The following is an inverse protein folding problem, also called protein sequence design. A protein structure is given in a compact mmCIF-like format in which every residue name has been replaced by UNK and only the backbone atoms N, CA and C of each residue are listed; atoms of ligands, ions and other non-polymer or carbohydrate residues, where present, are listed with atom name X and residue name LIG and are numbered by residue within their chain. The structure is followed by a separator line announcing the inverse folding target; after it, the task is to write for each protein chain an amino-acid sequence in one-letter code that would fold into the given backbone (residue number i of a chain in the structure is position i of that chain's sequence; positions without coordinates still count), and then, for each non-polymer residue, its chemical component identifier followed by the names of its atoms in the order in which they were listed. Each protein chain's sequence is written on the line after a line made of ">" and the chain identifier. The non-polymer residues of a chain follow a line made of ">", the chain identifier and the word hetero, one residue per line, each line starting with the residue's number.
data_IF_816001170130
#
_entry.id   IF_816001170130
#
_cell.length_a   1.000
_cell.length_b   1.000
_cell.length_c   1.000
_cell.angle_alpha   90.00
_cell.angle_beta   90.00
_cell.angle_gamma   90.00
#
_symmetry.space_group_name_H-M   'P 1'
#
loop_
_entity.id
_entity.type
_entity.pdbx_description
1 polymer ?
#
# COMPACT_ATOMS: atom_id res chain seq x y z
N UNK A 1 18.70 -22.86 12.33
CA UNK A 1 17.55 -23.18 12.48
C UNK A 1 16.98 -22.45 10.50
N UNK A 2 16.86 -23.37 9.74
CA UNK A 2 16.57 -23.46 8.33
C UNK A 2 15.13 -22.61 8.26
N UNK A 3 14.46 -21.29 7.74
CA UNK A 3 12.82 -21.00 7.43
C UNK A 3 12.45 -21.21 6.69
N UNK A 4 11.36 -22.60 6.93
CA UNK A 4 11.06 -23.53 6.10
C UNK A 4 9.63 -22.52 5.44
N UNK A 5 9.42 -22.50 3.72
CA UNK A 5 8.52 -21.99 3.02
C UNK A 5 7.95 -22.51 2.39
N UNK A 6 6.82 -23.19 3.44
CA UNK A 6 5.84 -23.75 2.42
C UNK A 6 4.75 -23.36 1.37
N UNK A 7 4.97 -23.10 0.31
CA UNK A 7 3.86 -22.95 -0.83
C UNK A 7 2.70 -23.53 -1.37
N UNK A 8 1.41 -23.50 -0.90
CA UNK A 8 0.13 -24.29 -1.22
C UNK A 8 -0.12 -23.56 -2.65
N UNK A 9 -0.35 -24.33 -3.58
CA UNK A 9 -1.02 -24.33 -5.14
C UNK A 9 -2.30 -24.72 -5.11
N UNK A 10 -2.60 -23.59 -5.35
CA UNK A 10 -4.80 -23.68 -5.44
C UNK A 10 -4.87 -23.83 -7.17
N UNK A 11 -5.36 -24.38 -7.40
CA UNK A 11 -5.86 -24.41 -9.33
C UNK A 11 -6.90 -23.48 -9.02
N UNK A 12 -6.81 -22.84 -10.10
CA UNK A 12 -7.54 -21.23 -10.62
C UNK A 12 -7.83 -21.70 -11.89
N UNK A 13 -9.32 -21.39 -12.06
CA UNK A 13 -9.90 -21.45 -13.58
C UNK A 13 -10.14 -19.67 -13.58
N UNK A 14 -9.99 -19.24 -15.09
CA UNK A 14 -10.38 -18.14 -16.01
C UNK A 14 -11.76 -17.76 -15.79
N UNK A 15 -12.19 -16.67 -14.91
CA UNK A 15 -13.68 -16.31 -15.24
C UNK A 15 -14.22 -16.04 -16.78
N UNK A 16 -15.06 -16.02 -17.03
CA UNK A 16 -15.82 -15.27 -18.57
C UNK A 16 -16.11 -14.38 -17.48
N UNK A 17 -15.42 -12.90 -17.97
CA UNK A 17 -15.42 -11.65 -17.34
C UNK A 17 -16.70 -10.57 -18.14
N UNK A 18 -18.21 -10.89 -17.92
CA UNK A 18 -19.41 -10.00 -18.31
C UNK A 18 -19.84 -8.85 -17.83
N UNK A 19 -19.47 -8.58 -16.38
CA UNK A 19 -19.95 -7.68 -15.54
C UNK A 19 -18.42 -7.26 -14.52
N UNK A 20 -18.41 -6.81 -13.48
CA UNK A 20 -17.35 -6.26 -12.43
C UNK A 20 -17.19 -5.45 -11.74
N UNK A 21 -16.22 -5.12 -10.75
CA UNK A 21 -16.64 -3.88 -10.18
C UNK A 21 -14.88 -3.12 -10.49
N UNK A 22 -14.79 -1.50 -11.04
CA UNK A 22 -13.69 -0.94 -11.36
C UNK A 22 -13.17 -0.37 -9.41
N UNK A 23 -11.88 -0.88 -9.52
CA UNK A 23 -11.19 0.11 -8.42
C UNK A 23 -10.01 1.14 -8.75
N UNK A 24 -10.48 2.57 -8.10
CA UNK A 24 -10.00 3.77 -8.12
C UNK A 24 -8.93 3.88 -6.89
N UNK A 25 -7.87 4.22 -6.86
CA UNK A 25 -7.14 4.46 -6.00
C UNK A 25 -6.23 5.38 -5.54
N UNK A 26 -6.59 6.01 -4.55
CA UNK A 26 -6.49 8.13 -4.37
C UNK A 26 -5.87 7.46 -3.15
N UNK A 27 -5.22 8.73 -2.65
CA UNK A 27 -4.56 8.97 -1.58
C UNK A 27 -5.08 8.67 -0.26
N UNK A 28 -6.72 9.38 -0.18
CA UNK A 28 -7.77 9.34 0.98
C UNK A 28 -7.88 8.23 0.73
N UNK A 29 -8.68 7.45 -0.28
CA UNK A 29 -10.07 6.78 -0.46
C UNK A 29 -9.35 5.82 -1.93
N UNK A 30 -9.37 4.47 -1.20
CA UNK A 30 -9.77 3.37 -2.69
C UNK A 30 -11.45 3.48 -2.77
N UNK A 31 -12.13 4.05 -3.83
CA UNK A 31 -13.30 3.62 -4.62
C UNK A 31 -13.47 2.28 -5.49
N UNK A 32 -14.78 1.66 -4.84
CA UNK A 32 -14.80 0.42 -5.74
C UNK A 32 -16.09 0.22 -6.01
N UNK A 33 -16.70 0.38 -7.57
CA UNK A 33 -17.53 1.12 -7.91
C UNK A 33 -18.25 -0.02 -9.16
N UNK A 34 -19.27 -0.13 -9.17
CA UNK A 34 -20.25 -1.43 -10.47
C UNK A 34 -20.67 0.18 -11.35
N UNK A 35 -21.24 0.69 -10.82
CA UNK A 35 -22.02 2.24 -11.45
C UNK A 35 -22.04 3.19 -10.42
N UNK A 36 -22.84 3.90 -10.77
CA UNK A 36 -23.05 5.61 -10.51
C UNK A 36 -23.65 5.83 -8.76
N UNK A 37 -24.55 4.51 -9.15
CA UNK A 37 -25.31 3.74 -7.62
C UNK A 37 -25.02 2.65 -6.51
N UNK A 38 -23.80 1.81 -7.22
CA UNK A 38 -23.62 0.37 -6.73
C UNK A 38 -21.77 1.13 -6.23
N UNK A 39 -21.16 1.85 -5.71
CA UNK A 39 -19.88 1.90 -5.08
C UNK A 39 -20.02 1.75 -3.87
N UNK A 40 -18.44 1.87 -3.07
CA UNK A 40 -18.24 1.91 -1.71
C UNK A 40 -16.69 2.49 -1.33
N UNK A 41 -16.47 3.26 -1.05
CA UNK A 41 -15.49 4.16 -0.02
C UNK A 41 -14.58 3.65 0.97
N UNK A 42 -13.13 3.46 0.98
CA UNK A 42 -12.55 3.20 1.62
C UNK A 42 -11.11 3.65 2.14
N UNK A 43 -11.71 4.18 3.38
CA UNK A 43 -10.40 5.18 3.87
C UNK A 43 -8.94 4.20 3.70
N UNK A 44 -7.49 5.11 3.16
CA UNK A 44 -6.68 4.75 3.15
C UNK A 44 -6.14 5.07 4.55
N UNK A 45 -4.57 4.46 5.05
CA UNK A 45 -4.40 4.99 6.36
C UNK A 45 -3.01 5.40 5.99
N UNK A 46 -2.95 6.06 4.31
CA UNK A 46 -1.87 6.85 4.28
C UNK A 46 -1.07 7.81 5.15
N UNK A 47 -2.58 8.25 5.54
CA UNK A 47 -2.01 9.60 7.02
C UNK A 47 -1.04 9.23 8.00
N UNK A 48 -1.51 8.03 8.35
CA UNK A 48 -0.66 7.10 9.90
C UNK A 48 0.73 7.02 9.39
N UNK A 49 1.10 6.55 8.19
CA UNK A 49 2.13 5.76 7.55
C UNK A 49 2.96 7.21 7.07
N UNK A 50 2.49 8.30 7.08
CA UNK A 50 2.88 9.70 6.34
C UNK A 50 3.27 9.87 7.82
N UNK A 51 2.89 10.29 9.15
CA UNK A 51 3.28 10.47 10.28
C UNK A 51 4.40 10.15 10.68
N UNK A 52 4.69 8.48 10.44
CA UNK A 52 5.51 7.52 11.14
C UNK A 52 6.94 8.31 10.21
N UNK A 53 6.86 8.44 8.56
CA UNK A 53 7.73 9.39 8.00
C UNK A 53 8.30 10.38 8.16
N UNK A 54 7.70 11.36 8.67
CA UNK A 54 7.77 12.37 9.25
C UNK A 54 8.85 12.60 10.09
N UNK A 55 8.11 11.66 11.88
CA UNK A 55 9.28 11.56 12.87
C UNK A 55 10.17 11.23 12.18
N UNK A 56 10.82 9.94 11.01
CA UNK A 56 11.80 9.62 10.93
C UNK A 56 12.62 10.54 9.72
N UNK A 57 12.63 11.65 9.05
CA UNK A 57 13.15 12.27 8.45
C UNK A 57 12.90 13.93 9.43
N UNK A 58 12.35 13.96 10.63
CA UNK A 58 12.76 14.85 11.36
C UNK A 58 13.57 14.43 12.37
N UNK A 59 13.85 13.48 12.73
CA UNK A 59 15.58 12.81 13.06
C UNK A 59 16.51 13.31 12.33
N UNK A 60 16.50 12.79 11.19
CA UNK A 60 17.26 12.94 10.41
C UNK A 60 17.71 14.41 10.19
N UNK A 61 16.68 15.64 9.65
CA UNK A 61 17.16 16.58 10.19
C UNK A 61 17.42 17.04 11.11
N UNK A 62 17.37 16.59 11.96
CA UNK A 62 17.86 17.09 13.55
C UNK A 62 19.03 16.90 13.90
N UNK A 63 19.51 15.43 13.06
CA UNK A 63 21.37 14.76 13.40
C UNK A 63 21.83 14.67 11.87
N UNK A 64 21.60 16.07 10.80
CA UNK A 64 21.77 15.61 9.75
C UNK A 64 23.56 14.75 9.62
N UNK A 65 24.28 15.26 10.29
CA UNK A 65 25.76 14.59 10.47
C UNK A 65 25.85 13.53 11.10
N UNK A 66 25.31 12.66 11.62
CA UNK A 66 25.70 11.85 13.02
C UNK A 66 24.38 10.72 12.95
N UNK A 67 23.22 10.98 12.19
CA UNK A 67 21.90 10.18 12.50
C UNK A 67 22.82 8.70 11.58
N UNK A 68 23.64 8.39 11.25
CA UNK A 68 24.24 7.75 10.58
C UNK A 68 25.42 7.04 11.30
N UNK A 69 26.52 7.61 11.91
CA UNK A 69 27.07 7.22 12.89
C UNK A 69 26.77 6.70 14.26
N UNK A 70 25.54 7.33 14.43
CA UNK A 70 24.34 6.91 15.70
C UNK A 70 24.00 5.55 16.08
N UNK A 71 24.12 4.58 16.71
CA UNK A 71 23.25 3.34 16.08
C UNK A 71 22.30 3.63 16.74
N UNK A 72 21.90 4.01 17.67
CA UNK A 72 20.60 4.80 19.03
C UNK A 72 19.74 5.73 18.03
N UNK A 73 20.41 6.64 17.19
CA UNK A 73 19.59 7.68 16.29
C UNK A 73 19.04 6.66 15.15
N UNK A 74 20.20 6.02 14.31
CA UNK A 74 19.66 5.12 13.00
C UNK A 74 18.70 4.32 13.83
N UNK A 75 18.55 3.68 14.76
CA UNK A 75 18.13 2.12 15.33
C UNK A 75 16.25 3.18 15.19
N UNK A 76 16.27 4.10 15.86
CA UNK A 76 15.10 4.86 16.17
C UNK A 76 14.45 5.28 14.51
N UNK A 77 15.16 6.11 13.40
CA UNK A 77 14.57 6.02 12.55
C UNK A 77 14.36 5.14 11.67
N UNK A 78 15.13 3.82 11.23
CA UNK A 78 14.41 2.44 11.38
C UNK A 78 13.39 1.95 11.70
N UNK A 79 12.92 2.31 12.86
CA UNK A 79 11.87 1.63 13.77
C UNK A 79 10.73 2.72 13.66
N UNK A 80 10.72 3.48 12.71
CA UNK A 80 9.98 4.59 12.26
C UNK A 80 9.31 4.31 11.24
N UNK A 81 10.55 3.92 10.00
CA UNK A 81 10.48 3.70 8.48
C UNK A 81 9.62 2.07 8.76
N UNK A 82 9.62 1.41 9.56
CA UNK A 82 9.32 0.25 9.45
C UNK A 82 7.86 0.07 9.96
N UNK A 83 7.22 0.96 10.86
CA UNK A 83 5.74 1.54 11.54
C UNK A 83 5.02 1.76 10.08
N UNK A 84 5.82 2.89 9.28
CA UNK A 84 5.18 3.49 8.26
C UNK A 84 4.76 1.79 7.14
N UNK A 85 5.96 1.48 6.86
CA UNK A 85 5.77 0.21 6.41
C UNK A 85 4.62 -0.70 6.54
N UNK A 86 4.62 -1.01 7.55
CA UNK A 86 3.45 -2.23 8.55
C UNK A 86 1.97 -1.57 8.26
N UNK A 87 2.24 0.03 8.23
CA UNK A 87 0.66 0.28 8.11
C UNK A 87 0.48 0.57 7.27
N UNK A 88 0.95 0.64 5.69
CA UNK A 88 0.58 0.33 4.70
C UNK A 88 0.63 -1.24 4.30
N UNK A 89 0.98 -2.02 4.39
CA UNK A 89 0.93 -3.31 4.48
C UNK A 89 -0.40 -3.85 5.02
N UNK A 90 -0.56 -3.47 6.40
CA UNK A 90 -1.81 -3.67 6.64
C UNK A 90 -2.91 -3.47 6.38
N UNK A 91 -2.87 -2.01 6.10
CA UNK A 91 -3.92 -1.28 5.19
C UNK A 91 -4.02 -2.40 3.68
N UNK A 92 -3.25 -2.04 3.02
CA UNK A 92 -3.37 -2.60 1.70
C UNK A 92 -4.52 -4.18 2.08
N UNK A 93 -3.82 -5.02 2.69
CA UNK A 93 -4.19 -6.38 3.23
C UNK A 93 -5.77 -6.59 3.65
N UNK A 94 -6.44 -5.04 4.65
CA UNK A 94 -7.65 -4.74 4.91
C UNK A 94 -8.38 -4.42 3.58
N UNK A 95 -7.74 -3.45 2.96
CA UNK A 95 -9.02 -3.05 1.43
C UNK A 95 -8.62 -4.30 0.74
N UNK A 96 -7.67 -4.85 0.83
CA UNK A 96 -7.81 -5.67 -0.56
C UNK A 96 -9.18 -7.57 -0.82
N UNK A 97 -9.30 -7.41 1.15
CA UNK A 97 -10.31 -7.89 1.45
C UNK A 97 -11.67 -7.50 1.42
N UNK A 98 -11.74 -6.24 1.75
CA UNK A 98 -12.68 -5.28 1.36
C UNK A 98 -13.30 -5.51 0.13
N UNK A 99 -12.41 -4.85 -1.16
CA UNK A 99 -12.77 -5.09 -2.18
C UNK A 99 -13.39 -6.55 -2.62
N UNK A 100 -13.02 -7.86 -2.38
CA UNK A 100 -13.32 -9.15 -2.41
C UNK A 100 -14.75 -9.17 -1.93
N UNK A 101 -15.20 -8.76 -0.76
CA UNK A 101 -15.78 -8.92 0.10
C UNK A 101 -17.02 -7.79 -0.47
N UNK A 102 -16.67 -6.68 -1.45
CA UNK A 102 -17.56 -6.00 -1.76
C UNK A 102 -18.20 -6.14 -3.40
N UNK A 103 -17.00 -6.76 -4.01
CA UNK A 103 -17.38 -7.53 -5.35
C UNK A 103 -18.37 -8.86 -5.38
N UNK A 104 -18.06 -9.48 -4.05
CA UNK A 104 -19.17 -10.70 -3.79
C UNK A 104 -20.58 -10.24 -3.74
N UNK A 105 -19.97 -8.96 -2.54
CA UNK A 105 -21.94 -8.40 -2.49
C UNK A 105 -22.95 -7.69 -3.77
N UNK A 106 -22.14 -7.41 -4.51
CA UNK A 106 -22.60 -7.23 -5.62
C UNK A 106 -22.64 -7.77 -6.81
N UNK A 107 -22.64 -9.32 -6.15
CA UNK A 107 -22.85 -10.58 -7.29
C UNK A 107 -21.47 -10.51 -8.62
N UNK A 108 -20.97 -9.56 -8.94
CA UNK A 108 -20.23 -9.31 -9.89
C UNK A 108 -18.72 -10.73 -9.81
N UNK A 109 -18.82 -11.07 -11.03
CA UNK A 109 -17.12 -12.22 -11.45
C UNK A 109 -16.12 -11.69 -11.61
N UNK A 110 -15.33 -10.61 -11.62
CA UNK A 110 -14.31 -9.80 -11.92
C UNK A 110 -14.25 -8.39 -11.38
N UNK A 111 -12.92 -7.98 -10.79
CA UNK A 111 -12.24 -7.05 -10.85
C UNK A 111 -11.70 -6.42 -11.41
N UNK A 112 -12.01 -5.39 -11.76
CA UNK A 112 -10.83 -4.54 -12.86
C UNK A 112 -10.19 -3.78 -11.92
N UNK A 113 -8.97 -3.70 -12.68
CA UNK A 113 -7.31 -2.84 -11.91
C UNK A 113 -7.01 -2.01 -12.84
N UNK A 114 -6.68 -0.88 -12.57
CA UNK A 114 -5.61 0.43 -12.97
C UNK A 114 -4.94 -0.65 -13.31
N UNK A 115 -4.21 -0.26 -15.23
CA UNK A 115 -2.76 -0.33 -15.19
C UNK A 115 -1.78 1.37 -14.72
N UNK A 116 -1.23 0.61 -13.50
CA UNK A 116 -0.13 1.62 -12.95
C UNK A 116 1.07 1.72 -13.21
N UNK A 117 1.21 0.56 -14.26
CA UNK A 117 2.36 0.45 -14.71
C UNK A 117 3.60 1.82 -15.16
N UNK A 118 2.74 2.79 -15.51
CA UNK A 118 3.31 4.06 -16.04
C UNK A 118 3.52 5.19 -15.03
N UNK A 119 2.44 4.90 -13.89
CA UNK A 119 2.95 5.57 -12.66
C UNK A 119 3.74 5.32 -11.66
N UNK A 120 4.08 4.20 -11.38
CA UNK A 120 5.21 3.40 -11.16
C UNK A 120 6.40 4.09 -11.90
N UNK A 121 6.63 3.84 -13.36
CA UNK A 121 7.96 4.06 -13.96
C UNK A 121 7.84 6.00 -13.49
N UNK A 122 7.32 7.13 -13.81
CA UNK A 122 7.00 8.20 -13.39
C UNK A 122 7.71 8.41 -11.54
N UNK A 123 6.93 7.59 -10.88
CA UNK A 123 7.25 7.96 -9.55
C UNK A 123 8.92 7.52 -9.05
N UNK A 124 9.72 6.20 -9.90
CA UNK A 124 10.92 6.02 -9.95
C UNK A 124 11.70 7.00 -10.49
N UNK A 125 10.93 8.46 -11.62
CA UNK A 125 12.12 8.95 -11.81
C UNK A 125 11.98 10.94 -10.81
N UNK A 126 11.07 10.62 -10.00
CA UNK A 126 10.81 11.27 -9.31
C UNK A 126 12.35 11.89 -8.49
N UNK A 127 12.89 12.88 -7.84
CA UNK A 127 13.87 13.62 -6.62
C UNK A 127 13.65 12.23 -5.60
N UNK A 128 14.88 11.90 -4.95
CA UNK A 128 14.76 10.87 -3.64
C UNK A 128 13.94 11.85 -3.00
N UNK A 129 13.76 13.03 -2.76
CA UNK A 129 13.17 13.86 -1.94
C UNK A 129 11.44 13.63 -2.08
N UNK A 130 10.99 12.96 -2.92
CA UNK A 130 9.50 12.59 -3.16
C UNK A 130 9.53 10.99 -3.30
N UNK A 131 10.47 10.23 -3.54
CA UNK A 131 10.41 9.46 -3.62
C UNK A 131 10.33 8.42 -1.80
N UNK A 132 9.55 7.38 -2.00
CA UNK A 132 9.24 6.29 -1.04
C UNK A 132 10.21 5.57 -0.44
N UNK A 133 11.73 6.23 0.07
CA UNK A 133 12.21 5.70 0.46
C UNK A 133 12.46 5.22 1.54
N UNK A 134 12.10 4.12 1.69
CA UNK A 134 12.41 3.35 3.52
C UNK A 134 14.25 2.70 3.65
N UNK A 135 14.77 3.47 4.23
CA UNK A 135 15.97 3.49 4.89
C UNK A 135 16.17 1.94 5.31
#
# INVERSE_FOLDING_TARGET
>A
MENLKATLLKEWKEPEAKDGVAIDVNMAEVVVGKDDKYYARISTRLEDAHHYKALAEGLQKKYEKRWKDSERILNRIRSSYRKAKNVLEDSAREVGKWVVDIAKSFNVPAIFLEDLNNLIKIVKKLPTEFGVGFI
#
